data_IF_029902036719
#
_entry.id   IF_029902036719
#
_cell.length_a   1.000
_cell.length_b   1.000
_cell.length_c   1.000
_cell.angle_alpha   90.00
_cell.angle_beta   90.00
_cell.angle_gamma   90.00
#
_symmetry.space_group_name_H-M   'P 1'
#
loop_
_entity.id
_entity.type
_entity.pdbx_description
1 polymer ?
#
# COMPACT_ATOMS: atom_id res chain seq x y z
N UNK A 1 -4.29 -16.68 22.87
CA UNK A 1 -4.84 -16.10 21.66
C UNK A 1 -4.69 -14.77 22.01
N UNK A 2 -4.60 -13.86 21.26
CA UNK A 2 -4.38 -12.61 20.78
C UNK A 2 -6.44 -12.52 20.55
N UNK A 3 -6.91 -11.90 21.66
CA UNK A 3 -8.21 -10.79 20.84
C UNK A 3 -8.56 -10.50 19.66
N UNK A 4 -9.49 -10.78 18.98
CA UNK A 4 -9.49 -10.18 17.91
C UNK A 4 -9.54 -9.09 17.46
N UNK A 5 -10.02 -7.75 18.87
CA UNK A 5 -9.45 -6.51 18.83
C UNK A 5 -8.36 -6.45 18.74
N UNK A 6 -7.54 -7.28 19.30
CA UNK A 6 -5.99 -6.64 19.02
C UNK A 6 -5.28 -6.81 17.07
N UNK A 7 -6.30 -8.32 17.09
CA UNK A 7 -5.82 -8.49 15.45
C UNK A 7 -5.99 -7.13 14.44
N UNK A 8 -7.31 -6.87 14.87
CA UNK A 8 -7.84 -5.44 13.81
C UNK A 8 -7.12 -4.52 13.93
N UNK A 9 -6.83 -3.98 15.39
CA UNK A 9 -6.08 -2.67 15.44
C UNK A 9 -4.77 -3.18 14.88
N UNK A 10 -3.99 -4.04 14.94
CA UNK A 10 -2.87 -4.63 14.57
C UNK A 10 -2.89 -4.35 12.79
N UNK A 11 -3.64 -4.96 11.94
CA UNK A 11 -4.25 -4.99 10.56
C UNK A 11 -4.47 -3.40 10.08
N UNK A 12 -5.35 -3.11 11.02
CA UNK A 12 -5.40 -1.20 10.73
C UNK A 12 -4.08 -0.10 11.05
N UNK A 13 -3.08 -0.51 11.84
CA UNK A 13 -2.08 0.35 11.98
C UNK A 13 -1.23 -0.27 10.69
N UNK A 14 -1.11 -1.54 10.67
CA UNK A 14 -0.25 -1.90 9.39
C UNK A 14 -0.43 -1.67 7.96
N UNK A 15 -2.03 -1.49 7.56
CA UNK A 15 -2.60 -1.05 6.25
C UNK A 15 -2.01 0.98 6.31
N UNK A 16 -2.33 1.40 7.68
CA UNK A 16 -2.18 3.05 7.61
C UNK A 16 -0.92 3.10 7.24
N UNK A 17 0.78 2.52 7.40
CA UNK A 17 1.85 2.59 7.28
C UNK A 17 2.21 2.40 5.91
N UNK A 18 1.43 1.55 5.26
CA UNK A 18 1.53 0.92 3.92
C UNK A 18 0.84 2.12 3.08
N UNK A 19 0.03 2.70 3.46
CA UNK A 19 -0.22 3.44 2.82
C UNK A 19 0.30 4.79 2.96
N UNK A 20 0.73 5.20 4.21
CA UNK A 20 1.92 6.24 4.47
C UNK A 20 2.95 5.91 3.54
N UNK A 21 3.30 4.84 3.32
CA UNK A 21 5.13 4.50 3.01
C UNK A 21 4.80 4.88 1.43
N UNK A 22 3.44 4.14 0.91
CA UNK A 22 3.32 4.47 -0.42
C UNK A 22 3.06 5.58 -1.20
N UNK A 23 2.18 6.75 -0.12
CA UNK A 23 2.27 7.95 -0.14
C UNK A 23 3.51 8.81 -0.21
N UNK A 24 4.54 8.43 0.78
CA UNK A 24 5.88 9.19 0.45
C UNK A 24 6.60 8.80 -0.54
N UNK A 25 6.75 7.51 -1.18
CA UNK A 25 7.56 7.12 -2.01
C UNK A 25 6.64 8.19 -3.32
N UNK A 26 5.51 8.46 -4.01
CA UNK A 26 4.71 9.29 -4.55
C UNK A 26 5.31 10.81 -4.41
N UNK A 27 5.85 11.04 -3.74
CA UNK A 27 6.16 12.75 -2.90
C UNK A 27 7.56 12.64 -3.38
N UNK A 28 8.55 11.56 -3.50
CA UNK A 28 9.35 11.64 -3.50
C UNK A 28 9.53 11.97 -5.68
N UNK A 29 9.24 11.00 -5.63
CA UNK A 29 8.57 10.95 -7.19
C UNK A 29 8.39 12.20 -7.85
N UNK A 30 7.36 12.96 -7.14
CA UNK A 30 6.91 14.12 -7.27
C UNK A 30 8.05 15.16 -7.33
N UNK A 31 8.77 15.34 -6.15
CA UNK A 31 9.79 15.98 -5.96
C UNK A 31 11.13 16.37 -7.62
N UNK A 32 11.16 14.87 -7.33
CA UNK A 32 12.56 14.33 -9.04
C UNK A 32 11.77 15.06 -10.38
N UNK A 33 10.52 14.88 -10.35
CA UNK A 33 9.97 15.41 -11.48
C UNK A 33 10.11 16.58 -11.75
N UNK A 34 9.77 17.63 -10.90
CA UNK A 34 9.38 19.04 -10.66
C UNK A 34 11.25 19.00 -11.30
N UNK A 35 12.01 18.79 -10.56
CA UNK A 35 14.11 18.88 -10.25
C UNK A 35 14.54 18.29 -11.83
N UNK A 36 13.69 17.64 -12.56
CA UNK A 36 14.15 17.21 -13.67
C UNK A 36 13.28 17.84 -14.81
N UNK A 37 12.01 19.10 -14.86
CA UNK A 37 11.43 19.46 -15.38
C UNK A 37 12.27 20.13 -16.89
N UNK A 38 13.47 20.94 -16.49
CA UNK A 38 14.16 22.28 -17.34
C UNK A 38 14.95 20.90 -18.60
N UNK A 39 15.11 19.62 -18.38
CA UNK A 39 15.53 19.44 -19.98
C UNK A 39 14.75 18.16 -20.29
N UNK A 40 14.17 19.23 -21.33
CA UNK A 40 13.17 18.27 -21.93
C UNK A 40 13.19 16.46 -22.26
N UNK A 41 14.10 16.10 -22.75
CA UNK A 41 14.22 14.89 -22.80
C UNK A 41 14.39 14.08 -21.70
N UNK A 42 15.33 14.51 -20.57
CA UNK A 42 15.22 13.91 -19.38
C UNK A 42 13.77 13.78 -18.64
N UNK A 43 13.00 14.64 -18.81
CA UNK A 43 11.70 14.77 -18.30
C UNK A 43 10.50 13.78 -18.91
N UNK A 44 10.74 13.40 -20.39
CA UNK A 44 10.18 12.78 -21.07
C UNK A 44 10.59 11.06 -20.48
N UNK A 45 11.25 10.84 -20.52
CA UNK A 45 12.00 9.56 -19.56
C UNK A 45 11.82 9.34 -18.46
N UNK A 46 12.01 10.54 -17.44
CA UNK A 46 11.85 10.52 -16.16
C UNK A 46 10.07 10.37 -16.21
N UNK A 47 9.32 10.71 -16.34
CA UNK A 47 7.57 10.70 -16.52
C UNK A 47 7.46 9.30 -16.75
N UNK A 48 8.23 8.42 -17.85
CA UNK A 48 7.72 7.66 -18.16
C UNK A 48 8.00 6.30 -17.60
N UNK A 49 9.35 6.54 -16.72
CA UNK A 49 10.14 5.65 -15.39
C UNK A 49 8.73 6.12 -14.17
N UNK A 50 8.49 6.94 -13.90
CA UNK A 50 7.80 7.39 -12.75
C UNK A 50 6.05 6.53 -12.44
N UNK A 51 5.38 6.89 -14.00
CA UNK A 51 4.39 5.96 -14.29
C UNK A 51 4.75 4.14 -14.08
N UNK A 52 5.72 3.92 -14.27
CA UNK A 52 6.01 2.46 -14.26
C UNK A 52 6.44 2.50 -12.80
N UNK A 53 7.14 3.20 -11.73
CA UNK A 53 7.50 3.02 -10.61
C UNK A 53 6.17 3.19 -9.67
N UNK A 54 4.93 4.34 -10.20
CA UNK A 54 4.13 4.07 -9.57
C UNK A 54 3.01 3.61 -9.78
N UNK A 55 2.88 2.53 -10.57
CA UNK A 55 1.62 1.22 -11.12
C UNK A 55 2.48 0.33 -10.19
N UNK A 56 3.99 0.20 -10.13
CA UNK A 56 4.66 -1.15 -9.45
C UNK A 56 3.79 -0.75 -7.39
N UNK A 57 4.19 0.35 -7.44
CA UNK A 57 4.18 0.49 -6.13
C UNK A 57 2.69 0.64 -5.41
N UNK A 58 1.74 0.61 -6.65
CA UNK A 58 0.29 0.40 -6.23
C UNK A 58 0.01 -0.94 -6.31
N UNK A 59 0.57 -1.88 -7.23
CA UNK A 59 0.11 -3.40 -7.23
C UNK A 59 0.74 -3.90 -5.86
N UNK A 60 2.00 -3.50 -5.18
CA UNK A 60 2.29 -3.67 -3.53
C UNK A 60 1.56 -3.39 -2.75
N UNK A 61 1.15 -2.09 -2.96
CA UNK A 61 -0.37 -1.64 -2.06
C UNK A 61 -1.23 -2.47 -1.69
N UNK A 62 -2.04 -2.89 -3.31
CA UNK A 62 -3.12 -3.70 -3.01
C UNK A 62 -2.43 -4.94 -2.61
N UNK A 63 -1.42 -6.00 -3.06
CA UNK A 63 -0.93 -6.91 -2.18
C UNK A 63 -0.89 -7.06 -0.86
N UNK A 64 -0.32 -6.21 -0.27
CA UNK A 64 0.00 -5.69 0.95
C UNK A 64 -1.39 -5.52 1.72
N UNK A 65 -2.07 -4.86 1.58
CA UNK A 65 -3.36 -4.79 1.90
C UNK A 65 -4.26 -5.74 2.29
N UNK A 66 -4.18 -6.55 0.68
CA UNK A 66 -5.21 -7.42 0.79
C UNK A 66 -4.60 -9.21 1.25
N UNK A 67 -3.14 -9.12 1.49
CA UNK A 67 -2.78 -10.07 2.12
C UNK A 67 -2.93 -9.85 4.08
N UNK A 68 -3.53 -8.30 4.18
CA UNK A 68 -3.60 -8.23 5.96
C UNK A 68 -5.02 -8.20 5.73
N UNK A 69 -6.35 -8.13 4.98
CA UNK A 69 -7.45 -8.81 4.87
C UNK A 69 -7.99 -10.27 5.16
N UNK A 70 -7.08 -10.89 4.49
CA UNK A 70 -6.96 -12.41 4.46
C UNK A 70 -7.04 -12.54 6.11
N UNK A 71 -5.73 -11.81 6.55
CA UNK A 71 -5.48 -12.55 8.18
C UNK A 71 -6.74 -11.77 8.89
N UNK A 72 -7.39 -10.65 8.52
CA UNK A 72 -8.22 -10.46 9.24
C UNK A 72 -9.70 -11.36 9.26
N UNK A 73 -9.72 -11.73 8.12
CA UNK A 73 -10.94 -12.71 7.33
C UNK A 73 -11.10 -13.64 8.39
N UNK A 74 -9.55 -14.32 8.23
CA UNK A 74 -9.48 -15.62 9.25
C UNK A 74 -9.48 -15.11 11.04
N UNK A 75 -9.13 -14.56 11.22
CA UNK A 75 -9.23 -13.88 13.05
C UNK A 75 -10.99 -13.85 13.16
N UNK A 76 -11.62 -13.04 12.37
CA UNK A 76 -13.09 -12.71 12.29
C UNK A 76 -13.79 -14.36 12.27
N UNK A 77 -13.55 -15.61 11.47
CA UNK A 77 -13.46 -16.81 11.44
C UNK A 77 -13.54 -17.56 12.75
N UNK A 78 -12.37 -17.72 13.38
CA UNK A 78 -12.10 -17.67 14.42
C UNK A 78 -12.93 -17.49 15.52
N UNK A 79 -13.73 -16.36 15.57
CA UNK A 79 -14.42 -16.15 16.84
C UNK A 79 -15.94 -16.35 16.51
N UNK A 80 -16.55 -15.77 14.84
CA UNK A 80 -17.56 -16.30 14.49
C UNK A 80 -18.30 -17.32 14.35
N UNK A 81 -17.25 -18.07 14.19
CA UNK A 81 -17.55 -19.48 13.98
C UNK A 81 -17.72 -20.11 12.43
N UNK A 82 -17.52 -21.16 11.87
CA UNK A 82 -18.20 -21.58 10.45
C UNK A 82 -19.95 -21.56 10.29
N UNK A 83 -20.25 -21.49 11.29
CA UNK A 83 -21.70 -21.16 11.16
C UNK A 83 -22.38 -19.95 10.24
N UNK A 84 -21.82 -19.04 9.65
CA UNK A 84 -22.50 -18.03 8.87
C UNK A 84 -22.26 -18.39 7.47
N UNK A 85 -22.48 -19.46 6.72
CA UNK A 85 -22.70 -19.78 5.56
C UNK A 85 -23.81 -19.85 5.24
#
# INVERSE_FOLDING_TARGET
>A
MASYSEVQKAVRVEKFRIWVGWLAGNVIMAIIANGTQDIAIVSVVTQALFVVVFLALTVALFRMTGALNRRAEAARREVLGNDWQ
#
